data_IF_725353804505
#
_entry.id   IF_725353804505
#
_cell.length_a   1.000
_cell.length_b   1.000
_cell.length_c   1.000
_cell.angle_alpha   90.00
_cell.angle_beta   90.00
_cell.angle_gamma   90.00
#
_symmetry.space_group_name_H-M   'P 1'
#
loop_
_entity.id
_entity.type
_entity.pdbx_description
1 polymer ?
#
# COMPACT_ATOMS: atom_id res chain seq x y z
N UNK A 1 17.65 -5.22 -17.43
CA UNK A 1 16.87 -3.65 -18.24
C UNK A 1 15.54 -4.45 -17.80
N UNK A 2 14.67 -2.89 -17.26
CA UNK A 2 15.41 -1.47 -16.55
C UNK A 2 13.75 -1.72 -15.35
N UNK A 3 14.21 -0.41 -14.69
CA UNK A 3 13.94 -0.04 -13.45
C UNK A 3 12.11 -0.68 -13.63
N UNK A 4 11.36 -1.51 -12.48
CA UNK A 4 10.07 -2.05 -12.43
C UNK A 4 10.02 -0.37 -11.15
N UNK A 5 9.03 0.88 -11.71
CA UNK A 5 8.68 2.25 -10.15
C UNK A 5 7.72 1.36 -10.14
N UNK A 6 7.51 1.39 -8.99
CA UNK A 6 6.57 0.91 -8.03
C UNK A 6 6.08 2.32 -7.69
N UNK A 7 4.61 2.62 -8.33
CA UNK A 7 3.61 3.30 -8.16
C UNK A 7 2.33 2.39 -7.55
N UNK A 8 2.07 3.26 -6.28
CA UNK A 8 0.32 2.72 -5.60
C UNK A 8 0.09 1.13 -5.67
N UNK A 9 1.36 -0.15 -5.32
CA UNK A 9 1.01 -1.65 -5.67
C UNK A 9 0.75 -2.22 -7.48
N UNK A 10 0.88 -0.94 -7.98
CA UNK A 10 0.85 -1.37 -9.52
C UNK A 10 2.20 -1.92 -10.14
N UNK A 11 2.64 -2.80 -11.01
CA UNK A 11 3.91 -3.22 -11.37
C UNK A 11 3.78 -3.22 -12.84
N UNK A 12 4.20 -2.47 -12.93
CA UNK A 12 4.32 -1.90 -15.12
C UNK A 12 5.48 -3.01 -15.88
N UNK A 13 4.56 -4.10 -15.93
CA UNK A 13 5.39 -5.35 -16.97
C UNK A 13 5.76 -4.47 -18.44
N UNK A 14 6.89 -4.04 -18.79
CA UNK A 14 6.89 -4.26 -20.42
C UNK A 14 7.58 -4.90 -20.82
N UNK A 15 7.28 -5.83 -21.64
CA UNK A 15 6.94 -7.16 -22.75
C UNK A 15 8.48 -7.15 -23.35
N UNK A 16 9.12 -8.20 -23.30
CA UNK A 16 10.01 -9.27 -24.30
C UNK A 16 9.09 -9.23 -25.41
N UNK A 17 9.06 -8.81 -27.06
CA UNK A 17 8.50 -9.53 -28.09
C UNK A 17 10.41 -10.33 -28.29
N UNK A 18 10.17 -12.00 -28.17
CA UNK A 18 10.50 -12.69 -29.21
C UNK A 18 9.95 -13.12 -29.93
N UNK A 19 9.90 -13.67 -31.07
CA UNK A 19 9.17 -14.40 -31.96
C UNK A 19 10.05 -15.66 -31.75
N UNK A 20 10.65 -16.05 -30.78
CA UNK A 20 10.64 -17.61 -30.01
C UNK A 20 10.41 -18.65 -29.11
N UNK A 21 9.01 -18.23 -29.07
CA UNK A 21 8.48 -19.10 -27.85
C UNK A 21 6.76 -19.21 -28.20
N UNK A 22 6.60 -20.57 -27.75
CA UNK A 22 5.19 -20.45 -28.35
C UNK A 22 3.97 -19.99 -26.83
N UNK A 23 4.81 -19.76 -25.72
CA UNK A 23 3.19 -19.25 -24.70
C UNK A 23 4.79 -18.96 -23.44
N UNK A 24 4.11 -17.56 -23.19
CA UNK A 24 4.50 -17.17 -22.10
C UNK A 24 3.61 -16.61 -20.85
N UNK A 25 4.02 -16.97 -19.84
CA UNK A 25 3.08 -17.07 -18.67
C UNK A 25 3.69 -16.41 -17.44
N UNK A 26 2.91 -15.31 -16.92
CA UNK A 26 3.10 -14.60 -15.64
C UNK A 26 2.91 -14.95 -14.64
N UNK A 27 3.06 -15.61 -13.24
CA UNK A 27 2.96 -16.56 -12.10
C UNK A 27 3.12 -15.15 -11.47
N UNK A 28 2.84 -14.26 -10.46
CA UNK A 28 2.82 -13.63 -9.31
C UNK A 28 3.03 -13.36 -8.36
N UNK A 29 3.10 -14.75 -8.03
CA UNK A 29 3.22 -15.75 -6.50
C UNK A 29 2.33 -14.81 -5.67
N UNK A 30 1.16 -14.94 -5.71
CA UNK A 30 -0.06 -14.65 -5.19
C UNK A 30 -0.69 -15.74 -5.57
N UNK A 31 -1.27 -16.56 -6.30
CA UNK A 31 -1.54 -17.74 -7.22
C UNK A 31 -2.41 -17.51 -8.15
N UNK A 32 -2.12 -16.11 -8.44
CA UNK A 32 -2.76 -15.37 -9.72
C UNK A 32 -1.80 -15.67 -10.91
N UNK A 33 -1.93 -16.34 -12.14
CA UNK A 33 -0.92 -16.40 -13.22
C UNK A 33 -2.17 -15.72 -14.81
N UNK A 34 -0.95 -15.23 -15.21
CA UNK A 34 -1.77 -14.66 -16.68
C UNK A 34 -0.81 -15.49 -17.97
N UNK A 35 -1.54 -16.30 -18.83
CA UNK A 35 -0.98 -17.23 -19.77
C UNK A 35 -1.37 -16.15 -20.95
N UNK A 36 -0.74 -16.39 -22.17
CA UNK A 36 -0.72 -15.60 -23.05
C UNK A 36 0.36 -16.25 -24.25
N UNK A 37 -0.35 -16.69 -25.76
CA UNK A 37 0.33 -16.99 -26.66
C UNK A 37 1.01 -15.39 -27.70
N UNK A 38 0.72 -13.96 -27.23
CA UNK A 38 1.23 -13.16 -27.24
C UNK A 38 0.32 -11.84 -26.05
N UNK A 39 1.25 -10.98 -25.51
CA UNK A 39 1.41 -9.94 -25.36
C UNK A 39 1.51 -8.81 -26.08
N UNK A 40 0.24 -7.88 -26.63
CA UNK A 40 0.64 -7.06 -27.85
C UNK A 40 1.22 -5.94 -27.29
N UNK A 41 0.94 -5.64 -25.77
CA UNK A 41 1.04 -4.27 -25.22
C UNK A 41 1.04 -4.54 -23.67
N UNK A 42 2.14 -3.62 -23.11
CA UNK A 42 2.36 -3.68 -21.25
C UNK A 42 0.73 -3.82 -20.83
N UNK A 43 0.85 -3.95 -19.60
CA UNK A 43 -0.03 -4.40 -18.22
C UNK A 43 0.48 -3.91 -16.94
N UNK A 44 -0.54 -3.72 -16.38
CA UNK A 44 -0.56 -3.59 -14.85
C UNK A 44 -1.28 -4.62 -14.21
N UNK A 45 -0.39 -5.03 -13.17
CA UNK A 45 -0.64 -5.74 -12.27
C UNK A 45 -0.98 -5.21 -10.67
N UNK A 46 -2.04 -5.22 -9.96
CA UNK A 46 -1.89 -4.16 -8.49
C UNK A 46 -2.19 -5.64 -7.64
N UNK A 47 -1.44 -5.93 -6.19
CA UNK A 47 -1.52 -6.78 -5.48
C UNK A 47 -2.53 -6.29 -4.34
N UNK A 48 -3.55 -6.85 -4.33
CA UNK A 48 -4.32 -6.71 -2.93
C UNK A 48 -4.07 -6.35 -1.50
N UNK A 49 -2.79 -7.13 -1.34
CA UNK A 49 -2.10 -7.62 -0.20
C UNK A 49 -0.62 -6.96 -0.38
N UNK A 50 0.09 -6.59 0.97
CA UNK A 50 1.63 -6.01 1.07
C UNK A 50 2.35 -7.57 1.08
N UNK A 51 3.54 -7.51 1.32
CA UNK A 51 4.26 -8.69 1.23
C UNK A 51 5.41 -9.15 0.25
N UNK A 52 6.10 -9.85 0.32
CA UNK A 52 7.02 -10.42 -0.30
C UNK A 52 6.12 -11.68 -1.47
N UNK A 53 6.51 -10.98 -2.62
CA UNK A 53 5.70 -11.98 -3.90
C UNK A 53 7.55 -12.38 -4.74
N UNK A 54 7.30 -14.07 -4.98
CA UNK A 54 8.21 -14.36 -5.72
C UNK A 54 7.67 -14.68 -7.49
N UNK A 55 8.14 -13.63 -8.18
CA UNK A 55 7.25 -13.40 -9.44
C UNK A 55 7.85 -13.88 -10.45
N UNK A 56 7.65 -15.08 -11.03
CA UNK A 56 8.03 -15.89 -12.39
C UNK A 56 7.86 -15.49 -13.59
N UNK A 57 8.36 -15.44 -14.41
CA UNK A 57 8.62 -15.32 -15.92
C UNK A 57 8.38 -16.77 -16.38
N UNK A 58 7.57 -17.18 -17.22
CA UNK A 58 7.76 -18.81 -17.53
C UNK A 58 7.97 -18.57 -19.36
N UNK A 59 8.66 -19.16 -19.84
CA UNK A 59 8.53 -19.08 -21.16
C UNK A 59 8.31 -20.28 -22.12
N UNK A 60 7.36 -20.99 -22.77
CA UNK A 60 7.27 -22.33 -23.45
C UNK A 60 7.74 -22.48 -24.67
N UNK A 61 8.34 -23.29 -25.05
CA UNK A 61 8.90 -23.78 -26.48
C UNK A 61 8.87 -25.48 -27.05
N UNK A 62 7.41 -25.40 -27.37
CA UNK A 62 7.56 -27.27 -27.49
C UNK A 62 7.17 -27.78 -26.00
N UNK A 63 8.11 -28.81 -25.70
CA UNK A 63 8.38 -29.23 -24.87
C UNK A 63 9.42 -28.73 -23.54
N UNK A 64 9.95 -27.36 -24.31
CA UNK A 64 11.27 -27.02 -23.23
C UNK A 64 10.25 -25.63 -22.43
N UNK A 65 10.38 -25.67 -20.90
CA UNK A 65 10.13 -24.37 -20.70
C UNK A 65 11.09 -23.95 -19.76
N UNK A 66 11.58 -22.80 -19.36
CA UNK A 66 12.05 -21.56 -18.91
C UNK A 66 11.72 -20.68 -17.83
N UNK A 67 12.49 -20.87 -16.83
CA UNK A 67 11.28 -19.76 -15.71
C UNK A 67 12.69 -18.75 -15.18
N UNK A 68 12.24 -17.66 -15.47
CA UNK A 68 12.89 -16.49 -14.18
C UNK A 68 12.27 -15.86 -13.05
N UNK A 69 12.52 -16.19 -12.01
CA UNK A 69 12.37 -15.28 -11.02
C UNK A 69 12.75 -14.22 -10.09
N UNK A 70 12.01 -13.46 -9.59
CA UNK A 70 12.45 -11.96 -9.17
C UNK A 70 11.20 -11.86 -8.15
N UNK A 71 11.93 -11.67 -6.91
CA UNK A 71 11.33 -11.43 -5.52
C UNK A 71 11.16 -9.81 -5.23
N UNK A 72 9.66 -9.28 -5.21
CA UNK A 72 9.35 -8.37 -4.66
C UNK A 72 8.93 -7.92 -3.55
N UNK A 73 8.74 -7.14 -2.75
CA UNK A 73 8.41 -6.33 -1.96
C UNK A 73 7.14 -5.79 -2.18
N UNK A 74 6.58 -5.71 -2.03
CA UNK A 74 5.19 -4.58 -2.32
C UNK A 74 4.33 -4.03 -0.93
N UNK A 75 5.02 -2.87 -0.80
CA UNK A 75 4.56 -2.18 0.49
C UNK A 75 2.97 -2.00 0.32
N UNK A 76 2.72 -1.35 1.82
CA UNK A 76 1.21 -0.84 1.87
C UNK A 76 0.83 0.33 1.16
N UNK A 77 -0.58 0.01 0.97
CA UNK A 77 -0.68 1.12 -0.24
C UNK A 77 -1.44 2.38 0.94
N UNK A 78 -1.00 3.75 0.73
CA UNK A 78 -1.14 4.97 1.20
C UNK A 78 -2.19 5.47 0.61
N UNK A 79 -2.98 5.37 1.06
CA UNK A 79 -4.90 6.42 1.21
C UNK A 79 -4.27 7.87 1.93
N UNK A 80 -4.41 8.75 1.43
CA UNK A 80 -4.29 9.85 1.65
C UNK A 80 -5.95 11.04 1.35
N UNK A 81 -5.94 10.54 2.67
CA UNK A 81 -7.86 11.84 3.42
C UNK A 81 -7.28 13.37 2.83
N UNK A 82 -7.76 13.60 1.94
CA UNK A 82 -7.29 14.95 2.00
C UNK A 82 -8.56 15.72 2.09
N UNK A 83 -9.90 14.92 2.34
CA UNK A 83 -11.45 15.94 2.73
C UNK A 83 -12.05 15.01 3.55
N UNK A 84 -13.28 15.78 4.09
CA UNK A 84 -13.91 16.12 5.45
C UNK A 84 -15.06 14.62 5.19
N UNK A 85 -14.77 13.91 3.71
CA UNK A 85 -15.83 13.03 3.38
C UNK A 85 -14.76 11.11 3.70
N UNK A 86 -13.87 11.27 4.35
CA UNK A 86 -13.70 10.10 5.03
C UNK A 86 -14.28 9.18 5.68
N UNK A 87 -15.40 8.72 5.21
CA UNK A 87 -15.94 7.38 6.06
C UNK A 87 -15.50 6.91 6.49
N UNK A 88 -14.62 6.13 7.06
CA UNK A 88 -13.72 5.04 7.36
C UNK A 88 -13.35 5.30 9.01
N UNK A 89 -12.33 6.99 8.65
CA UNK A 89 -12.50 7.33 9.85
C UNK A 89 -12.40 8.57 10.43
N UNK A 90 -12.81 9.25 11.41
CA UNK A 90 -13.03 11.09 11.48
C UNK A 90 -11.95 11.60 12.55
N UNK A 91 -11.46 12.47 12.48
CA UNK A 91 -10.52 13.23 13.85
C UNK A 91 -11.05 14.59 14.01
N UNK A 92 -11.74 14.39 14.99
CA UNK A 92 -12.50 15.93 15.46
C UNK A 92 -12.09 16.61 17.51
N UNK A 93 -12.48 17.61 17.59
CA UNK A 93 -12.25 18.74 16.63
C UNK A 93 -10.64 18.96 15.68
N UNK A 94 -10.91 19.12 14.47
CA UNK A 94 -9.44 19.59 14.07
C UNK A 94 -9.50 21.13 13.34
N UNK A 95 -8.77 21.98 13.48
CA UNK A 95 -7.62 21.82 14.41
C UNK A 95 -8.27 21.49 16.34
N UNK A 96 -6.97 21.13 16.86
CA UNK A 96 -7.08 20.93 18.50
C UNK A 96 -6.00 21.92 19.06
N UNK A 97 -6.35 21.53 20.35
CA UNK A 97 -5.26 21.59 21.59
C UNK A 97 -4.14 20.65 22.13
N UNK A 98 -4.02 19.73 21.21
CA UNK A 98 -3.54 18.64 21.81
C UNK A 98 -4.54 17.38 22.17
N UNK A 99 -5.65 17.74 22.18
CA UNK A 99 -7.12 16.74 22.78
C UNK A 99 -7.96 16.40 21.61
N UNK A 100 -8.49 15.02 20.99
CA UNK A 100 -8.57 14.70 19.89
C UNK A 100 -9.39 13.54 20.01
N UNK A 101 -10.62 13.65 19.65
CA UNK A 101 -11.36 11.98 19.25
C UNK A 101 -10.74 11.54 17.65
N UNK A 102 -10.68 10.52 18.11
CA UNK A 102 -10.51 9.74 16.69
C UNK A 102 -11.69 8.50 16.86
N UNK A 103 -12.51 8.60 15.29
CA UNK A 103 -13.29 7.45 15.36
C UNK A 103 -13.16 6.61 13.65
N UNK A 104 -13.24 5.37 14.31
CA UNK A 104 -12.89 4.48 12.75
C UNK A 104 -13.83 3.49 13.12
N UNK A 105 -14.20 3.15 11.57
CA UNK A 105 -15.01 2.07 11.30
C UNK A 105 -14.55 1.18 10.55
N UNK A 106 -13.28 0.87 9.95
CA UNK A 106 -12.37 -0.52 10.43
C UNK A 106 -12.78 -1.71 11.10
N UNK A 107 -13.34 -2.64 10.52
CA UNK A 107 -13.73 -3.97 11.34
C UNK A 107 -12.45 -4.57 12.23
N UNK A 108 -11.37 -4.15 11.48
CA UNK A 108 -10.14 -4.94 12.18
C UNK A 108 -9.31 -4.19 13.24
N UNK A 109 -8.56 -4.60 14.03
CA UNK A 109 -7.75 -3.79 14.70
C UNK A 109 -6.59 -2.89 13.82
N UNK A 110 -6.56 -1.98 14.03
CA UNK A 110 -5.73 -0.75 13.38
C UNK A 110 -4.68 0.00 14.15
N UNK A 111 -3.59 0.38 13.71
CA UNK A 111 -2.11 0.79 14.79
C UNK A 111 -2.46 2.23 14.10
N UNK A 112 -2.25 3.15 15.12
CA UNK A 112 -1.60 4.23 15.65
C UNK A 112 -0.59 4.97 15.45
N UNK A 113 -0.26 5.78 14.53
CA UNK A 113 1.16 6.40 14.75
C UNK A 113 0.47 8.04 14.77
N UNK A 114 1.54 9.00 15.28
CA UNK A 114 1.53 10.24 15.18
C UNK A 114 2.77 11.21 15.22
N UNK A 115 2.79 11.65 14.32
CA UNK A 115 4.33 11.73 13.54
C UNK A 115 3.99 13.41 13.49
N UNK A 116 5.44 14.46 14.15
CA UNK A 116 5.46 15.83 13.53
C UNK A 116 5.81 16.04 12.11
N UNK A 117 6.36 17.44 11.68
CA UNK A 117 6.16 18.14 10.36
C UNK A 117 7.59 17.50 10.18
N UNK A 118 8.48 17.08 10.95
CA UNK A 118 9.79 16.35 10.76
C UNK A 118 9.95 15.21 10.58
N UNK A 119 9.02 13.66 10.36
CA UNK A 119 8.25 12.77 10.23
C UNK A 119 8.80 11.70 11.58
N UNK A 120 8.86 12.64 12.62
CA UNK A 120 9.03 11.84 14.21
C UNK A 120 7.92 11.38 14.47
N UNK A 121 8.29 10.23 15.24
CA UNK A 121 7.09 9.57 15.88
C UNK A 121 6.92 10.18 17.38
N UNK A 122 5.69 10.95 17.41
CA UNK A 122 5.70 11.35 18.81
C UNK A 122 4.55 10.41 19.48
N UNK A 123 3.72 9.79 18.82
CA UNK A 123 2.52 8.77 19.61
C UNK A 123 2.80 7.44 18.52
N UNK A 124 2.36 6.23 19.41
CA UNK A 124 1.93 5.12 19.11
C UNK A 124 1.11 4.23 19.87
N UNK A 125 0.03 3.44 18.88
CA UNK A 125 -0.37 2.93 19.51
C UNK A 125 -0.96 1.57 18.77
N UNK A 126 -1.05 0.34 18.93
CA UNK A 126 -1.00 -1.03 18.26
C UNK A 126 -2.13 -1.15 17.57
N UNK A 127 -2.91 -0.65 18.38
CA UNK A 127 -4.37 -1.00 18.59
C UNK A 127 -6.03 0.33 19.07
N UNK A 128 -6.79 0.58 17.92
CA UNK A 128 -7.69 1.28 18.33
C UNK A 128 -8.90 0.72 18.40
N UNK A 129 -10.11 1.31 19.15
CA UNK A 129 -11.29 1.21 19.65
C UNK A 129 -11.91 2.24 18.66
N UNK A 130 -13.29 1.68 18.15
CA UNK A 130 -14.30 2.24 17.21
C UNK A 130 -14.67 4.07 17.49
N UNK A 131 -14.12 4.22 18.86
CA UNK A 131 -14.32 5.86 19.05
C UNK A 131 -13.40 5.57 20.43
N UNK A 132 -12.43 6.69 20.33
CA UNK A 132 -11.36 6.70 21.23
C UNK A 132 -10.79 8.24 21.76
N UNK A 133 -11.19 8.84 22.83
CA UNK A 133 -10.34 10.27 23.06
C UNK A 133 -9.08 10.07 23.48
N UNK A 134 -8.29 10.78 22.88
CA UNK A 134 -6.33 10.96 22.75
C UNK A 134 -6.50 12.55 23.42
N UNK A 135 -5.57 12.78 24.23
CA UNK A 135 -4.74 13.56 24.99
C UNK A 135 -3.50 13.64 24.86
N UNK A 136 -2.54 14.31 23.99
CA UNK A 136 -1.27 14.81 24.08
C UNK A 136 -0.85 16.09 24.77
N UNK A 137 0.69 16.47 25.52
CA UNK A 137 1.12 17.14 25.76
C UNK A 137 1.40 17.55 23.78
N UNK A 138 1.64 18.49 23.03
CA UNK A 138 1.69 18.64 21.87
C UNK A 138 1.86 20.17 21.60
N UNK A 139 2.84 20.74 20.78
CA UNK A 139 3.42 21.97 20.67
C UNK A 139 2.71 22.24 19.70
N UNK A 140 1.71 23.66 19.41
CA UNK A 140 1.27 24.56 18.24
C UNK A 140 1.75 24.01 17.02
N UNK A 141 1.69 23.40 15.85
CA UNK A 141 2.01 22.85 14.40
C UNK A 141 1.22 21.91 14.13
N UNK A 142 1.60 21.20 12.63
CA UNK A 142 1.26 20.55 11.82
C UNK A 142 1.51 19.10 12.38
N UNK A 143 0.98 17.99 12.14
CA UNK A 143 1.02 16.52 12.70
C UNK A 143 0.62 16.13 11.22
N UNK A 144 0.61 14.92 11.62
CA UNK A 144 0.11 13.94 10.46
C UNK A 144 -0.68 12.70 11.24
N UNK A 145 -1.54 12.09 11.63
CA UNK A 145 -1.55 10.67 11.96
C UNK A 145 -1.99 10.12 10.67
N UNK A 146 -1.04 8.46 11.30
CA UNK A 146 -1.15 7.29 10.49
C UNK A 146 -1.87 6.22 10.92
N UNK A 147 -2.91 5.78 10.14
CA UNK A 147 -3.86 4.73 10.76
C UNK A 147 -3.28 3.54 9.72
N UNK A 148 -2.45 2.56 10.34
CA UNK A 148 -2.08 1.05 9.61
C UNK A 148 -2.39 0.04 9.77
N UNK A 149 -2.87 -0.61 9.05
CA UNK A 149 -2.76 -2.89 9.20
C UNK A 149 -1.83 -3.29 8.34
N UNK A 150 -1.68 -4.22 8.36
CA UNK A 150 -0.21 -5.09 7.31
C UNK A 150 -0.95 -4.33 5.92
N UNK A 151 -2.21 -4.08 5.45
CA UNK A 151 -2.41 -4.02 4.44
C UNK A 151 -2.36 -2.32 3.39
N UNK A 152 -2.60 -1.50 4.50
CA UNK A 152 -2.95 0.04 4.30
C UNK A 152 -2.79 0.47 5.37
N UNK A 153 -2.30 2.02 4.44
CA UNK A 153 -2.21 2.90 5.31
C UNK A 153 -2.53 4.47 4.81
N UNK A 154 -3.50 4.74 6.00
CA UNK A 154 -4.21 5.82 5.98
C UNK A 154 -3.57 7.10 6.65
N UNK A 155 -3.56 8.40 5.97
CA UNK A 155 -3.12 9.72 6.52
C UNK A 155 -3.98 10.64 6.18
N UNK A 156 -4.23 11.30 7.59
CA UNK A 156 -4.94 12.62 7.60
C UNK A 156 -3.68 13.48 8.32
N UNK A 157 -3.81 14.54 7.83
CA UNK A 157 -3.46 16.17 8.18
C UNK A 157 -4.44 16.67 10.17
N UNK A 158 -3.04 16.65 10.76
CA UNK A 158 -4.02 17.03 12.02
C UNK A 158 -3.58 18.78 12.14
N UNK A 159 -3.97 19.79 12.63
CA UNK A 159 -3.54 21.05 13.27
C UNK A 159 -3.88 20.87 14.52
N UNK A 160 -2.57 21.56 15.47
CA UNK A 160 -2.87 21.64 16.86
C UNK A 160 -2.50 23.29 16.99
N UNK A 161 -3.58 24.16 17.60
CA UNK A 161 -3.18 24.97 17.75
C UNK A 161 -2.43 25.78 19.15
#
# INVERSE_FOLDING_TARGET
>A
VDSTQLVNNVINIDLFNSEEYDYLTWDFGDGTQLSALLLTQSFEYEYNNPGFYDISLIFSKGICTDTTTFNLYVGAGLKLSENEENTLFQLYPNPNNGTFTLQQEFGNEIGLKLINSLGSIIYKKESLKQSEKISLSLDSGLYFLLLENDAEIYQQKMIVK
#
